data_IF_530618656963
#
_entry.id   IF_530618656963
#
_cell.length_a   1.000
_cell.length_b   1.000
_cell.length_c   1.000
_cell.angle_alpha   90.00
_cell.angle_beta   90.00
_cell.angle_gamma   90.00
#
_symmetry.space_group_name_H-M   'P 1'
#
loop_
_entity.id
_entity.type
_entity.pdbx_description
1 polymer ?
#
# COMPACT_ATOMS: atom_id res chain seq x y z
N UNK A 1 -4.84 18.11 0.79
CA UNK A 1 -6.22 17.37 1.28
C UNK A 1 -6.26 15.77 0.94
N UNK A 2 -5.54 15.34 1.90
CA UNK A 2 -5.94 13.42 1.37
C UNK A 2 -7.44 12.82 1.76
N UNK A 3 -7.91 12.59 1.02
CA UNK A 3 -9.43 11.95 1.25
C UNK A 3 -8.64 10.03 1.16
N UNK A 4 -9.00 9.78 2.62
CA UNK A 4 -8.99 8.69 2.72
C UNK A 4 -9.97 7.83 3.38
N UNK A 5 -10.18 6.77 2.42
CA UNK A 5 -11.49 5.69 2.40
C UNK A 5 -11.27 4.03 3.54
N UNK A 6 -12.19 4.41 4.64
CA UNK A 6 -12.07 3.13 5.36
C UNK A 6 -12.51 1.73 4.69
N UNK A 7 -11.99 0.73 4.78
CA UNK A 7 -12.90 -0.39 3.88
C UNK A 7 -12.65 -1.65 5.50
N UNK A 8 -13.97 -1.93 6.11
CA UNK A 8 -13.58 -2.96 7.26
C UNK A 8 -14.56 -4.46 6.22
N UNK A 9 -13.26 -5.40 6.20
CA UNK A 9 -13.35 -6.65 5.60
C UNK A 9 -14.21 -7.34 6.60
N UNK A 10 -14.80 -8.56 6.54
CA UNK A 10 -15.35 -9.59 7.54
C UNK A 10 -14.53 -10.08 7.18
N UNK A 11 -14.43 -10.90 8.76
CA UNK A 11 -13.58 -12.02 8.66
C UNK A 11 -13.65 -13.25 8.45
N UNK A 12 -15.04 -13.24 7.56
CA UNK A 12 -16.17 -14.60 8.37
C UNK A 12 -15.36 -15.34 6.35
N UNK A 13 -14.90 -16.39 6.08
CA UNK A 13 -14.58 -17.29 4.78
C UNK A 13 -15.32 -16.97 3.99
N UNK A 14 -16.41 -17.06 4.30
CA UNK A 14 -17.85 -16.87 3.26
C UNK A 14 -17.48 -16.17 2.55
N UNK A 15 -17.11 -14.82 2.42
CA UNK A 15 -17.17 -13.22 2.09
C UNK A 15 -15.62 -13.13 1.11
N UNK A 16 -14.99 -14.27 0.88
CA UNK A 16 -13.80 -14.21 0.40
C UNK A 16 -13.50 -13.51 -1.14
N UNK A 17 -14.66 -13.55 -1.66
CA UNK A 17 -15.12 -13.48 -3.27
C UNK A 17 -15.12 -11.79 -3.55
N UNK A 18 -15.63 -10.88 -2.50
CA UNK A 18 -15.98 -9.39 -1.86
C UNK A 18 -14.48 -8.95 -1.27
N UNK A 19 -13.77 -9.86 -0.75
CA UNK A 19 -12.90 -9.40 0.12
C UNK A 19 -11.82 -9.27 -0.97
N UNK A 20 -11.50 -9.86 -1.92
CA UNK A 20 -10.12 -10.00 -2.99
C UNK A 20 -10.83 -9.01 -3.76
N UNK A 21 -12.00 -8.12 -4.34
CA UNK A 21 -11.68 -6.74 -4.67
C UNK A 21 -11.44 -5.91 -4.26
N UNK A 22 -11.50 -5.77 -2.61
CA UNK A 22 -10.82 -4.96 -1.79
C UNK A 22 -9.20 -4.18 -1.68
N UNK A 23 -8.88 -6.09 -1.14
CA UNK A 23 -7.64 -6.13 -1.65
C UNK A 23 -6.68 -5.33 -2.78
N UNK A 24 -7.39 -6.28 -3.95
CA UNK A 24 -6.81 -4.91 -5.13
C UNK A 24 -6.98 -3.60 -4.99
N UNK A 25 -7.86 -3.38 -4.38
CA UNK A 25 -7.93 -1.88 -4.43
C UNK A 25 -7.11 -0.55 -3.49
N UNK A 26 -6.88 -1.41 -2.80
CA UNK A 26 -6.31 -1.23 -1.00
C UNK A 26 -4.85 -0.37 -1.55
N UNK A 27 -4.75 0.89 -0.99
CA UNK A 27 -3.33 1.47 -0.77
C UNK A 27 -2.53 0.71 0.25
N UNK A 28 -3.42 0.58 1.18
CA UNK A 28 -2.46 0.52 2.30
C UNK A 28 -3.43 -0.53 3.54
N UNK A 29 -3.15 -1.75 4.22
CA UNK A 29 -3.80 -2.65 4.76
C UNK A 29 -3.09 -2.53 6.78
N UNK A 30 -4.50 -2.84 7.39
CA UNK A 30 -4.67 -3.20 9.04
C UNK A 30 -4.25 -4.71 8.78
N UNK A 31 -3.61 -5.10 9.15
CA UNK A 31 -3.33 -6.60 9.65
C UNK A 31 -3.75 -6.62 11.36
N UNK A 32 -4.74 -6.88 11.23
CA UNK A 32 -5.29 -6.96 13.28
C UNK A 32 -5.50 -8.41 13.58
N UNK A 33 -4.73 -8.97 14.41
CA UNK A 33 -5.06 -9.73 16.08
C UNK A 33 -5.08 -9.19 16.93
N UNK A 34 -5.68 -10.56 17.77
CA UNK A 34 -6.18 -10.37 19.38
C UNK A 34 -4.96 -10.84 19.58
N UNK A 35 -4.11 -10.25 21.05
CA UNK A 35 -3.08 -10.33 21.31
C UNK A 35 -3.34 -11.64 22.64
N UNK A 36 -4.58 -11.63 23.17
CA UNK A 36 -5.19 -12.80 23.90
C UNK A 36 -5.47 -14.07 23.00
N UNK A 37 -6.10 -14.12 22.14
CA UNK A 37 -5.95 -14.94 21.45
C UNK A 37 -5.00 -15.88 20.06
N UNK A 38 -4.38 -16.56 20.12
CA UNK A 38 -3.31 -17.32 19.13
C UNK A 38 -3.81 -17.95 17.78
N UNK A 39 -4.87 -17.92 17.77
CA UNK A 39 -5.65 -18.35 16.91
C UNK A 39 -5.74 -17.08 15.56
N UNK A 40 -5.63 -15.89 16.12
CA UNK A 40 -5.97 -15.10 15.38
C UNK A 40 -4.32 -14.17 14.63
N UNK A 41 -3.57 -14.67 15.63
CA UNK A 41 -2.43 -14.53 14.93
C UNK A 41 -2.02 -15.28 13.97
N UNK A 42 -1.76 -17.22 14.61
CA UNK A 42 -1.76 -18.17 13.49
C UNK A 42 -2.45 -17.73 12.09
N UNK A 43 -3.78 -17.20 12.17
CA UNK A 43 -4.79 -16.98 10.67
C UNK A 43 -3.70 -15.86 10.38
N UNK A 44 -3.49 -14.63 10.45
CA UNK A 44 -3.07 -13.68 9.74
C UNK A 44 -1.06 -14.73 9.22
N UNK A 45 -0.42 -15.35 9.85
CA UNK A 45 0.50 -15.85 9.27
C UNK A 45 0.33 -17.37 8.19
N UNK A 46 -0.68 -17.57 8.26
CA UNK A 46 -1.17 -19.20 7.56
C UNK A 46 -1.96 -18.97 6.40
N UNK A 47 -2.73 -17.54 6.36
CA UNK A 47 -3.88 -17.57 5.64
C UNK A 47 -3.92 -15.69 4.88
N UNK A 48 -3.80 -15.11 6.02
CA UNK A 48 -3.76 -13.63 5.25
C UNK A 48 -2.76 -13.23 4.72
N UNK A 49 -1.72 -13.30 5.45
CA UNK A 49 -0.14 -13.14 4.49
C UNK A 49 -0.41 -13.34 2.99
N UNK A 50 -0.27 -14.41 2.74
CA UNK A 50 -0.71 -14.78 1.51
C UNK A 50 -1.84 -14.15 0.68
N UNK A 51 -2.72 -14.10 0.86
CA UNK A 51 -3.99 -13.28 0.69
C UNK A 51 -3.52 -12.21 0.15
N UNK A 52 -2.95 -11.35 1.11
CA UNK A 52 -2.55 -10.35 0.79
C UNK A 52 -1.77 -9.98 -0.45
N UNK A 53 -0.28 -11.35 -0.76
CA UNK A 53 0.31 -11.08 -1.53
C UNK A 53 0.16 -11.23 -2.84
N UNK A 54 -0.79 -11.91 -2.73
CA UNK A 54 -1.55 -12.53 -4.22
C UNK A 54 -2.54 -11.51 -4.66
N UNK A 55 -3.29 -10.96 -3.59
CA UNK A 55 -4.44 -9.95 -4.54
C UNK A 55 -3.97 -8.15 -4.22
N UNK A 56 -2.88 -7.75 -3.29
CA UNK A 56 -2.17 -6.41 -3.30
C UNK A 56 -1.84 -5.99 -4.17
N UNK A 57 -1.77 -4.76 -4.36
CA UNK A 57 -0.30 -3.98 -4.85
C UNK A 57 1.05 -4.52 -4.65
N UNK A 58 1.66 -4.67 -5.00
CA UNK A 58 3.47 -4.79 -5.16
C UNK A 58 3.80 -3.95 -3.64
N UNK A 59 3.16 -2.40 -3.92
CA UNK A 59 3.97 -1.57 -2.60
C UNK A 59 3.18 -1.00 -1.94
N UNK A 60 1.92 -2.06 -1.48
CA UNK A 60 1.21 -2.19 -0.32
C UNK A 60 1.69 -1.99 1.23
N UNK A 61 1.78 -1.16 1.79
CA UNK A 61 2.09 -0.95 3.59
C UNK A 61 1.40 -1.66 3.98
N UNK A 62 1.82 -2.26 5.17
CA UNK A 62 1.09 -3.04 6.36
C UNK A 62 1.57 -2.79 7.33
N UNK A 63 0.57 -2.73 8.41
CA UNK A 63 0.66 -1.99 9.75
C UNK A 63 0.43 -3.63 10.13
N UNK A 64 0.95 -4.52 11.66
CA UNK A 64 0.88 -5.32 11.68
C UNK A 64 -0.11 -4.90 12.87
N UNK A 65 -1.27 -5.16 13.42
CA UNK A 65 -1.26 -4.66 14.57
C UNK A 65 -2.26 -5.57 15.63
N UNK A 66 -1.51 -5.81 16.78
CA UNK A 66 -1.65 -6.23 18.01
C UNK A 66 -2.78 -5.60 19.02
N UNK A 67 -3.92 -6.15 18.43
CA UNK A 67 -5.39 -5.34 19.36
C UNK A 67 -5.96 -6.39 20.79
N UNK A 68 -6.32 -5.35 21.60
CA UNK A 68 -6.82 -5.71 22.83
C UNK A 68 -5.49 -6.11 23.67
N UNK A 69 -4.66 -4.88 24.18
CA UNK A 69 -3.23 -4.75 25.25
C UNK A 69 -3.82 -4.70 26.53
N UNK A 70 -5.32 -4.30 26.62
CA UNK A 70 -6.23 -4.31 27.98
C UNK A 70 -6.29 -5.93 28.30
N UNK A 71 -6.21 -6.80 27.62
CA UNK A 71 -6.32 -8.32 28.16
C UNK A 71 -5.18 -8.45 28.53
N UNK A 72 -4.04 -7.89 28.77
CA UNK A 72 -2.47 -8.31 29.01
C UNK A 72 -2.25 -9.34 30.09
N UNK A 73 -3.12 -9.70 30.98
CA UNK A 73 -2.70 -11.00 32.16
C UNK A 73 -3.51 -12.25 30.86
N UNK A 74 -4.00 -12.02 30.03
CA UNK A 74 -4.48 -12.81 29.08
C UNK A 74 -3.52 -13.36 27.95
N UNK A 75 -2.43 -12.46 27.78
CA UNK A 75 -1.48 -12.74 26.53
C UNK A 75 -1.28 -14.13 25.71
N UNK A 76 -1.77 -14.30 24.93
CA UNK A 76 -1.46 -16.00 24.07
C UNK A 76 0.33 -15.70 22.91
N UNK A 77 -0.27 -14.41 22.67
CA UNK A 77 1.04 -13.61 21.71
C UNK A 77 1.98 -12.84 22.29
N UNK A 78 3.09 -12.91 22.42
CA UNK A 78 4.10 -12.13 23.16
C UNK A 78 4.24 -11.32 22.05
N UNK A 79 4.31 -9.94 22.12
CA UNK A 79 5.08 -8.21 21.99
C UNK A 79 5.71 -8.76 20.47
N UNK A 80 7.07 -9.19 21.26
CA UNK A 80 8.05 -9.86 20.40
C UNK A 80 8.28 -10.88 19.53
N UNK A 81 7.27 -11.44 19.51
CA UNK A 81 6.82 -12.59 18.34
C UNK A 81 5.89 -11.95 17.47
N UNK A 82 5.21 -10.67 17.41
CA UNK A 82 4.92 -9.84 16.59
C UNK A 82 5.41 -8.68 16.15
N UNK A 83 6.20 -8.56 16.58
CA UNK A 83 7.60 -7.71 16.28
C UNK A 83 8.29 -8.50 15.63
N UNK A 84 8.61 -9.50 15.67
CA UNK A 84 10.17 -10.12 14.85
C UNK A 84 8.70 -10.61 13.58
N UNK A 85 7.63 -10.89 13.75
CA UNK A 85 7.32 -11.47 11.82
C UNK A 85 7.03 -10.49 11.50
N UNK A 86 6.39 -9.21 11.91
CA UNK A 86 6.08 -7.97 11.03
C UNK A 86 8.03 -7.57 10.57
N UNK A 87 8.82 -7.47 11.35
CA UNK A 87 10.04 -7.31 10.67
C UNK A 87 10.88 -7.65 9.75
N UNK A 88 10.54 -9.35 9.63
CA UNK A 88 10.56 -10.57 8.48
C UNK A 88 9.75 -10.67 7.38
N UNK A 89 8.20 -9.84 7.38
CA UNK A 89 7.96 -9.48 6.29
C UNK A 89 7.97 -8.08 6.19
N UNK A 90 8.47 -7.50 6.36
CA UNK A 90 8.50 -5.77 5.84
C UNK A 90 7.06 -5.20 6.63
N UNK A 91 6.68 -5.46 7.65
CA UNK A 91 5.45 -5.01 8.06
C UNK A 91 5.70 -3.83 9.19
N UNK A 92 4.99 -3.10 9.58
CA UNK A 92 5.14 -2.24 10.65
C UNK A 92 4.22 -3.05 11.79
N UNK A 93 4.91 -2.73 12.88
CA UNK A 93 4.22 -3.36 13.95
C UNK A 93 3.54 -1.90 14.93
N UNK A 94 2.72 -2.38 15.49
CA UNK A 94 1.85 -1.62 16.63
C UNK A 94 1.29 -2.23 17.92
N UNK A 95 1.12 -1.83 18.80
CA UNK A 95 -0.16 -2.68 19.55
C UNK A 95 -1.15 -1.71 20.05
N UNK A 96 -2.33 -2.00 20.07
CA UNK A 96 -3.74 -0.83 20.56
C UNK A 96 -4.64 -1.11 21.44
N UNK A 97 -4.99 -0.58 22.28
CA UNK A 97 -6.52 -1.26 22.76
C UNK A 97 -7.47 -0.28 22.75
N UNK A 98 -8.66 -0.90 21.49
CA UNK A 98 -9.98 -0.13 21.10
C UNK A 98 -10.53 0.19 22.64
N UNK A 99 -10.74 -0.80 23.72
CA UNK A 99 -11.61 -0.43 24.71
C UNK A 99 -11.36 0.31 26.21
N UNK A 100 -9.81 0.52 25.68
CA UNK A 100 -8.95 1.42 26.25
C UNK A 100 -8.71 2.95 25.53
N UNK A 101 -9.09 2.53 24.34
CA UNK A 101 -8.82 4.20 23.39
C UNK A 101 -7.26 4.30 23.06
N UNK A 102 -6.21 3.01 23.28
CA UNK A 102 -5.04 3.59 23.69
C UNK A 102 -4.53 3.06 22.29
N UNK A 103 -3.71 4.00 21.61
CA UNK A 103 -2.65 4.25 20.38
C UNK A 103 -3.68 3.88 19.14
N UNK A 104 -4.97 3.83 19.26
CA UNK A 104 -5.93 3.95 18.05
C UNK A 104 -5.80 5.02 17.14
N UNK A 105 -5.98 6.12 17.68
CA UNK A 105 -5.86 7.45 16.68
C UNK A 105 -4.41 7.51 16.40
N UNK A 106 -3.35 7.32 16.84
CA UNK A 106 -1.83 7.42 16.37
C UNK A 106 -1.79 5.65 14.94
N UNK A 107 -2.76 4.51 15.36
CA UNK A 107 -2.10 3.77 13.92
C UNK A 107 -2.87 4.52 13.06
N UNK A 108 -4.37 5.36 12.80
CA UNK A 108 -4.81 5.47 11.42
C UNK A 108 -3.88 6.83 11.24
N UNK A 109 -3.82 7.71 12.15
CA UNK A 109 -2.38 8.65 11.59
C UNK A 109 -1.14 7.96 11.04
N UNK A 110 -0.54 7.14 11.88
CA UNK A 110 0.52 6.69 10.88
C UNK A 110 0.37 5.88 9.85
N UNK A 111 -1.20 5.67 9.63
CA UNK A 111 -0.89 4.97 8.01
C UNK A 111 -1.52 6.16 7.16
N UNK A 112 -2.04 7.28 7.52
CA UNK A 112 -2.12 8.47 6.72
C UNK A 112 -0.85 9.55 6.24
N UNK A 113 -0.06 9.30 7.50
CA UNK A 113 0.82 10.01 6.88
C UNK A 113 2.21 9.24 6.37
N UNK A 114 2.05 7.80 5.73
CA UNK A 114 2.48 6.89 4.72
C UNK A 114 2.04 7.23 3.56
N UNK A 115 0.61 6.82 3.10
CA UNK A 115 -0.41 7.77 2.01
C UNK A 115 0.07 9.03 1.80
N UNK A 116 -0.01 10.14 2.18
CA UNK A 116 0.69 11.01 2.29
C UNK A 116 1.57 11.75 1.71
N UNK A 117 2.95 10.80 2.29
CA UNK A 117 3.88 10.84 1.74
C UNK A 117 4.38 10.37 0.58
N UNK A 118 3.64 9.36 0.22
CA UNK A 118 4.03 8.62 -1.03
C UNK A 118 3.56 9.71 -2.13
N UNK A 119 1.79 9.69 -1.86
CA UNK A 119 0.92 10.46 -2.74
C UNK A 119 1.98 11.69 -3.22
N UNK A 120 2.83 12.28 -2.62
CA UNK A 120 3.43 13.52 -2.74
C UNK A 120 4.85 12.94 -3.51
N UNK A 121 5.26 12.10 -3.12
CA UNK A 121 6.70 11.75 -4.31
C UNK A 121 6.16 10.88 -5.28
N UNK A 122 5.00 10.53 -5.32
CA UNK A 122 4.35 9.89 -6.93
C UNK A 122 4.16 11.44 -7.77
N UNK A 123 3.60 12.66 -7.39
CA UNK A 123 3.50 13.78 -7.69
C UNK A 123 4.74 14.64 -8.44
N UNK A 124 5.78 14.05 -7.42
CA UNK A 124 7.53 14.78 -7.44
C UNK A 124 7.99 13.90 -9.04
N UNK A 125 7.81 12.94 -9.23
CA UNK A 125 8.05 11.96 -10.17
C UNK A 125 7.36 12.11 -11.43
N UNK A 126 6.05 12.22 -11.04
CA UNK A 126 5.44 12.96 -12.72
C UNK A 126 5.73 14.05 -13.16
N UNK A 127 5.95 15.17 -12.30
CA UNK A 127 6.39 16.49 -12.63
C UNK A 127 7.46 16.40 -13.21
N UNK A 128 9.04 15.85 -12.94
CA UNK A 128 9.98 15.65 -13.63
C UNK A 128 9.85 15.14 -14.49
N UNK A 129 9.25 13.54 -14.83
CA UNK A 129 9.12 13.44 -16.08
C UNK A 129 8.58 14.49 -17.60
N UNK A 130 7.46 15.38 -16.89
CA UNK A 130 7.04 16.11 -17.79
C UNK A 130 7.99 17.32 -18.03
N UNK A 131 8.82 17.38 -17.08
CA UNK A 131 9.52 19.00 -17.47
C UNK A 131 11.16 18.32 -18.46
N UNK A 132 11.21 16.64 -17.94
CA UNK A 132 12.30 16.09 -18.81
C UNK A 132 11.82 15.83 -20.22
N UNK A 133 10.75 16.28 -20.26
CA UNK A 133 10.19 15.66 -22.25
C UNK A 133 10.70 17.41 -23.16
N UNK A 134 12.34 16.90 -23.41
CA UNK A 134 12.60 17.97 -24.18
C UNK A 134 11.94 17.82 -25.67
N UNK A 135 11.41 18.72 -26.57
CA UNK A 135 10.67 18.74 -27.57
C UNK A 135 12.04 18.89 -28.12
N UNK A 136 12.02 17.76 -29.12
CA UNK A 136 13.13 17.55 -30.26
C UNK A 136 12.49 18.67 -31.29
N UNK A 137 12.09 19.49 -31.68
CA UNK A 137 11.94 20.36 -32.60
C UNK A 137 13.12 19.47 -33.89
N UNK A 138 12.53 18.57 -34.84
CA UNK A 138 12.57 18.37 -35.90
C UNK A 138 12.64 19.57 -37.24
N UNK A 139 14.10 20.16 -37.32
CA UNK A 139 14.33 21.19 -38.25
C UNK A 139 13.98 20.03 -39.83
N UNK A 140 13.20 20.91 -40.28
CA UNK A 140 12.62 20.33 -41.64
C UNK A 140 13.90 20.71 -42.42
N UNK A 141 14.29 19.75 -43.08
CA UNK A 141 15.41 19.86 -44.37
C UNK A 141 14.82 20.54 -45.61
N UNK A 142 14.42 21.68 -46.02
CA UNK A 142 14.28 22.31 -47.15
C UNK A 142 14.73 21.79 -48.12
N UNK A 143 14.28 20.82 -48.72
CA UNK A 143 14.96 20.18 -50.17
C UNK A 143 14.50 21.63 -51.50
N UNK A 144 15.32 22.08 -51.25
CA UNK A 144 15.57 23.26 -52.55
C UNK A 144 15.81 21.90 -54.15
N UNK A 145 14.50 22.01 -54.90
CA UNK A 145 14.10 21.73 -55.96
C UNK A 145 14.93 22.33 -57.02
N UNK A 146 16.13 21.89 -57.41
CA UNK A 146 16.81 22.52 -58.84
C UNK A 146 15.86 21.95 -60.14
N UNK A 147 15.64 23.01 -60.98
CA UNK A 147 14.86 22.86 -61.92
C UNK A 147 16.35 22.86 -63.03
N UNK A 148 15.92 22.04 -63.80
CA UNK A 148 16.57 21.36 -65.32
C UNK A 148 16.14 21.30 -66.26
N UNK A 149 15.40 22.52 -66.56
CA UNK A 149 15.41 22.97 -67.97
C UNK A 149 16.53 22.18 -69.13
N UNK A 150 16.11 21.52 -70.09
CA UNK A 150 16.84 20.95 -71.27
C UNK A 150 15.88 19.70 -71.79
N UNK A 151 15.31 19.74 -73.29
CA UNK A 151 15.85 20.63 -73.74
C UNK A 151 16.11 19.20 -75.19
N UNK A 152 15.10 18.91 -76.24
CA UNK A 152 15.12 18.95 -77.21
C UNK A 152 15.63 17.08 -77.96
N UNK A 153 15.42 16.63 -78.15
CA UNK A 153 15.08 16.09 -79.92
C UNK A 153 14.01 14.48 -80.01
#
# INVERSE_FOLDING_TARGET
MVNVKLLDTAGQEKYNSINERYYRQADDCLLVYDIAKRSSFDGIKNYYKEKIKENCKEDVKIILLGNKTDLEELREVPQEEGAIFAAENGYMFMETSCLKNKYVADCFETLIEIIGREAKEKEKYQTNEDEGSIKIEKKGKKNKKKKSNGGAC
#
